data_IF_882078752963
#
_entry.id   IF_882078752963
#
_cell.length_a   1.000
_cell.length_b   1.000
_cell.length_c   1.000
_cell.angle_alpha   90.00
_cell.angle_beta   90.00
_cell.angle_gamma   90.00
#
_symmetry.space_group_name_H-M   'P 1'
#
loop_
_entity.id
_entity.type
_entity.pdbx_description
1 polymer ?
#
# COMPACT_ATOMS: atom_id res chain seq x y z
N UNK A 1 -45.90 -41.84 -54.41
CA UNK A 1 -45.05 -40.59 -54.24
C UNK A 1 -45.82 -39.53 -53.73
N UNK A 2 -45.16 -39.52 -52.39
CA UNK A 2 -45.20 -37.86 -51.80
C UNK A 2 -43.68 -38.24 -50.45
N UNK A 3 -43.46 -37.11 -51.06
CA UNK A 3 -41.61 -37.09 -50.56
C UNK A 3 -41.67 -36.22 -48.42
N UNK A 4 -39.94 -37.36 -48.70
CA UNK A 4 -39.15 -36.46 -47.17
C UNK A 4 -39.34 -35.07 -47.44
N UNK A 5 -39.25 -34.23 -46.03
CA UNK A 5 -38.43 -33.14 -46.17
C UNK A 5 -38.14 -32.92 -44.50
N UNK A 6 -36.77 -32.75 -44.10
CA UNK A 6 -35.66 -32.23 -43.02
C UNK A 6 -36.17 -31.09 -43.26
N UNK A 7 -36.56 -30.85 -42.41
CA UNK A 7 -36.06 -29.14 -41.59
C UNK A 7 -35.69 -29.22 -40.09
N UNK A 8 -34.46 -28.87 -40.35
CA UNK A 8 -33.98 -28.29 -39.12
C UNK A 8 -33.77 -26.94 -38.68
N UNK A 9 -34.14 -27.07 -37.02
CA UNK A 9 -34.10 -25.40 -36.34
C UNK A 9 -33.12 -25.80 -35.03
N UNK A 10 -32.04 -25.99 -35.14
CA UNK A 10 -31.19 -25.47 -33.84
C UNK A 10 -31.69 -24.22 -33.05
N UNK A 11 -31.68 -24.02 -32.11
CA UNK A 11 -31.62 -22.72 -31.21
C UNK A 11 -30.57 -22.48 -30.32
N UNK A 12 -29.14 -22.18 -30.61
CA UNK A 12 -28.08 -22.16 -29.51
C UNK A 12 -28.85 -20.28 -29.04
N UNK A 13 -29.32 -20.66 -27.21
CA UNK A 13 -29.36 -19.07 -26.80
C UNK A 13 -28.25 -19.10 -25.74
N UNK A 14 -27.07 -19.04 -26.20
CA UNK A 14 -25.92 -18.08 -24.83
C UNK A 14 -26.51 -17.14 -24.08
N UNK A 15 -26.31 -17.27 -23.14
CA UNK A 15 -25.33 -16.40 -22.35
C UNK A 15 -25.39 -16.28 -20.87
N UNK A 16 -24.00 -16.78 -20.38
CA UNK A 16 -23.86 -16.61 -18.58
C UNK A 16 -24.21 -15.16 -18.46
N UNK A 17 -24.74 -14.83 -17.43
CA UNK A 17 -24.69 -13.69 -16.77
C UNK A 17 -25.17 -14.44 -14.89
N UNK A 18 -23.62 -15.24 -14.77
CA UNK A 18 -23.90 -14.79 -13.05
C UNK A 18 -23.65 -13.90 -13.00
N UNK A 19 -24.09 -13.14 -12.32
CA UNK A 19 -24.01 -11.89 -11.51
C UNK A 19 -23.63 -12.28 -10.50
N UNK A 20 -22.43 -12.76 -9.99
CA UNK A 20 -22.01 -11.78 -8.83
C UNK A 20 -22.21 -11.11 -8.53
N UNK A 21 -22.76 -10.26 -8.03
CA UNK A 21 -22.62 -9.20 -7.20
C UNK A 21 -21.38 -8.88 -6.22
N UNK A 22 -20.48 -9.60 -6.36
CA UNK A 22 -19.10 -9.18 -5.04
C UNK A 22 -19.12 -7.43 -5.01
N UNK A 23 -20.64 -6.91 -4.13
CA UNK A 23 -19.98 -6.25 -3.06
C UNK A 23 -18.64 -6.61 -2.30
N UNK A 24 -17.75 -6.07 -2.69
CA UNK A 24 -16.81 -5.63 -2.01
C UNK A 24 -16.69 -4.78 -0.88
N UNK A 25 -17.15 -4.93 0.17
CA UNK A 25 -17.01 -4.44 1.17
C UNK A 25 -15.98 -3.90 1.20
N UNK A 26 -15.33 -2.98 1.55
CA UNK A 26 -14.30 -2.63 1.87
C UNK A 26 -14.30 -3.17 2.86
N UNK A 27 -13.71 -4.12 3.60
CA UNK A 27 -13.91 -4.52 5.09
C UNK A 27 -12.98 -3.96 5.79
N UNK A 28 -12.90 -3.68 7.11
CA UNK A 28 -12.22 -3.54 7.93
C UNK A 28 -11.59 -4.51 8.56
N UNK A 29 -11.45 -4.97 7.76
CA UNK A 29 -10.43 -6.28 8.31
C UNK A 29 -9.78 -6.58 8.85
N UNK A 30 -9.65 -6.50 10.06
CA UNK A 30 -8.59 -6.70 11.18
C UNK A 30 -7.54 -6.77 10.48
N UNK A 31 -6.21 -6.85 10.73
CA UNK A 31 -5.16 -7.25 10.27
C UNK A 31 -4.57 -8.43 10.44
N UNK A 32 -4.06 -9.90 9.44
CA UNK A 32 -3.92 -10.26 9.50
C UNK A 32 -3.15 -11.34 10.51
N UNK A 33 -3.08 -12.26 11.43
CA UNK A 33 -1.86 -12.66 12.02
C UNK A 33 -0.78 -12.62 11.18
N UNK A 34 -0.46 -12.47 10.70
CA UNK A 34 0.85 -12.52 9.82
C UNK A 34 1.13 -11.15 9.95
N UNK A 35 0.02 -10.17 9.60
CA UNK A 35 0.73 -8.39 9.15
C UNK A 35 1.10 -7.78 10.77
N UNK A 36 -0.03 -8.72 11.31
CA UNK A 36 0.54 -7.72 13.06
C UNK A 36 1.54 -8.46 13.43
N UNK A 37 2.27 -9.65 13.20
CA UNK A 37 3.56 -10.03 13.46
C UNK A 37 4.14 -9.63 13.13
N UNK A 38 4.46 -9.19 11.09
CA UNK A 38 5.35 -8.42 10.96
C UNK A 38 5.22 -6.86 11.33
N UNK A 39 4.38 -6.24 11.79
CA UNK A 39 4.19 -4.82 12.32
C UNK A 39 4.67 -4.61 13.63
N UNK A 40 4.59 -5.75 14.28
CA UNK A 40 5.13 -6.20 15.58
C UNK A 40 6.91 -6.30 15.29
N UNK A 41 7.10 -6.99 14.41
CA UNK A 41 8.49 -7.31 14.29
C UNK A 41 9.17 -6.06 13.64
N UNK A 42 8.91 -5.39 13.03
CA UNK A 42 9.55 -3.59 12.33
C UNK A 42 9.65 -3.06 13.09
N UNK A 43 8.85 -2.82 14.31
CA UNK A 43 8.64 -1.72 15.44
C UNK A 43 9.57 -2.40 16.81
N UNK A 44 9.87 -3.61 16.73
CA UNK A 44 11.05 -4.48 17.69
C UNK A 44 12.56 -4.18 17.00
N UNK A 45 13.01 -4.53 15.50
CA UNK A 45 13.53 -4.03 14.71
C UNK A 45 14.36 -2.68 15.02
N UNK A 46 13.32 -1.80 14.57
CA UNK A 46 13.76 -0.03 14.65
C UNK A 46 14.14 -0.54 16.03
N UNK A 47 13.43 -0.27 17.37
CA UNK A 47 14.35 -0.08 18.75
C UNK A 47 15.44 -1.13 18.66
N UNK A 48 15.53 -2.08 18.34
CA UNK A 48 16.41 -3.00 18.89
C UNK A 48 18.38 -2.34 18.77
N UNK A 49 18.85 -2.19 20.08
CA UNK A 49 19.85 -1.97 20.40
C UNK A 49 19.87 -0.37 20.08
N UNK A 50 19.20 0.67 20.11
CA UNK A 50 19.01 1.81 19.57
C UNK A 50 18.54 2.25 20.48
N UNK A 51 19.39 4.18 20.45
CA UNK A 51 18.34 4.65 21.35
C UNK A 51 16.91 5.58 20.46
N UNK A 52 16.61 4.71 20.05
CA UNK A 52 14.94 5.56 19.37
C UNK A 52 13.60 5.03 19.69
N UNK A 53 12.59 5.07 19.93
CA UNK A 53 10.96 4.77 20.72
C UNK A 53 10.28 4.94 19.21
N UNK A 54 9.67 3.32 19.02
CA UNK A 54 8.09 4.33 18.10
C UNK A 54 6.94 4.00 19.13
N UNK A 55 6.99 5.75 19.03
CA UNK A 55 6.13 6.23 20.15
C UNK A 55 4.41 6.59 19.50
N UNK A 56 4.21 6.18 17.85
CA UNK A 56 2.73 6.50 17.87
C UNK A 56 2.72 5.25 16.95
N UNK A 57 1.92 4.44 15.95
CA UNK A 57 2.09 4.01 14.77
C UNK A 57 0.36 4.20 14.68
N UNK A 58 0.12 4.52 13.35
CA UNK A 58 -1.49 4.63 12.53
C UNK A 58 -1.47 3.87 11.25
N UNK A 59 -2.43 4.12 11.00
CA UNK A 59 -2.79 3.31 8.88
C UNK A 59 -4.26 4.41 8.39
N UNK A 60 -3.56 4.91 7.97
CA UNK A 60 -4.21 5.83 6.81
C UNK A 60 -4.71 5.13 5.31
N UNK A 61 -6.07 5.76 4.90
CA UNK A 61 -6.37 5.46 3.66
C UNK A 61 -5.90 6.70 2.63
N UNK A 62 -4.99 6.38 1.97
CA UNK A 62 -4.36 7.05 0.88
C UNK A 62 -5.17 7.36 -0.30
N UNK A 63 -6.18 7.24 -0.64
CA UNK A 63 -7.39 6.68 -1.74
C UNK A 63 -7.30 8.29 -2.32
N UNK A 64 -7.39 9.23 -0.84
CA UNK A 64 -8.09 10.35 -1.35
C UNK A 64 -6.63 11.30 -1.71
N UNK A 65 -5.40 11.23 -1.37
CA UNK A 65 -4.08 11.42 -1.55
C UNK A 65 -3.61 11.20 -3.20
N UNK A 66 -3.78 10.08 -3.96
CA UNK A 66 -3.22 9.54 -5.06
C UNK A 66 -4.35 9.20 -6.23
N UNK A 67 -4.00 9.75 -7.19
CA UNK A 67 -4.63 8.94 -8.74
C UNK A 67 -4.70 8.08 -8.56
N UNK A 68 -3.69 7.01 -8.40
CA UNK A 68 -3.65 5.88 -8.45
C UNK A 68 -2.55 5.23 -7.36
N UNK A 69 -3.40 3.90 -7.11
CA UNK A 69 -2.37 3.53 -6.22
C UNK A 69 -2.59 1.90 -6.30
N UNK A 70 -1.85 0.78 -6.29
CA UNK A 70 -2.10 -0.65 -6.15
C UNK A 70 -3.38 -1.02 -6.10
N UNK A 71 -4.02 -1.61 -6.81
CA UNK A 71 -5.50 -2.49 -6.58
C UNK A 71 -5.69 -3.21 -5.29
N UNK A 72 -6.32 -2.80 -4.46
CA UNK A 72 -6.91 -3.80 -3.10
C UNK A 72 -5.54 -2.91 -2.03
N UNK A 73 -4.77 -2.22 -2.16
CA UNK A 73 -4.02 -2.00 -1.22
C UNK A 73 -4.03 -0.32 -1.01
N UNK A 74 -5.36 0.11 -0.14
CA UNK A 74 -5.80 1.36 -0.07
C UNK A 74 -5.08 2.01 1.38
N UNK A 75 -4.51 1.07 1.90
CA UNK A 75 -3.84 1.76 3.53
C UNK A 75 -1.89 1.99 3.52
N UNK A 76 -1.72 3.10 4.09
CA UNK A 76 -0.53 3.46 4.60
C UNK A 76 0.24 2.83 5.77
N UNK A 77 0.83 2.99 6.24
CA UNK A 77 1.42 2.38 7.56
C UNK A 77 1.99 3.03 8.37
N UNK A 78 2.25 4.13 9.36
CA UNK A 78 3.00 4.82 9.91
C UNK A 78 3.79 4.36 10.73
N UNK A 79 5.07 4.30 11.07
CA UNK A 79 5.87 4.74 12.28
C UNK A 79 6.44 5.66 12.38
N UNK A 80 6.19 6.56 14.00
CA UNK A 80 6.71 7.93 14.57
C UNK A 80 8.03 7.47 15.43
N UNK A 81 8.68 8.29 15.16
CA UNK A 81 10.00 8.13 15.95
C UNK A 81 10.49 8.92 16.94
N UNK A 82 11.10 8.35 18.07
CA UNK A 82 11.68 9.57 18.79
C UNK A 82 13.19 8.84 19.32
N UNK A 83 14.38 9.51 19.76
CA UNK A 83 14.92 9.72 19.94
C UNK A 83 16.30 10.06 19.19
N UNK A 84 17.42 10.17 20.04
CA UNK A 84 19.02 10.06 19.47
C UNK A 84 19.29 9.58 18.03
N UNK A 85 19.14 8.57 18.37
CA UNK A 85 19.08 7.68 16.74
C UNK A 85 17.89 7.77 15.97
N UNK A 86 17.16 8.73 15.55
CA UNK A 86 16.08 8.59 14.63
C UNK A 86 16.56 9.09 13.31
N UNK A 87 17.09 9.90 12.95
CA UNK A 87 17.88 10.61 12.20
C UNK A 87 18.89 9.31 11.67
N UNK A 88 19.65 8.76 12.01
CA UNK A 88 20.20 7.58 11.46
C UNK A 88 19.71 6.51 11.17
N UNK A 89 18.67 6.17 11.59
CA UNK A 89 17.48 5.43 10.42
C UNK A 89 17.06 5.73 9.40
N UNK A 90 16.46 7.23 9.85
CA UNK A 90 15.78 7.94 8.31
C UNK A 90 16.75 8.31 7.24
N UNK A 91 18.16 8.48 7.72
CA UNK A 91 19.15 7.85 6.59
C UNK A 91 19.34 7.34 6.33
N UNK A 92 18.63 5.89 6.65
CA UNK A 92 18.78 4.38 6.47
C UNK A 92 18.17 3.74 4.98
N UNK A 93 18.34 4.08 4.14
CA UNK A 93 17.18 3.28 2.92
C UNK A 93 17.46 2.17 2.73
N UNK A 94 18.73 1.05 3.00
CA UNK A 94 18.74 -0.14 2.89
C UNK A 94 17.84 -0.85 4.11
N UNK A 95 17.93 0.14 5.43
CA UNK A 95 17.31 -0.65 6.53
C UNK A 95 15.82 -0.27 6.53
N UNK A 96 15.45 0.75 5.86
CA UNK A 96 14.09 1.04 5.91
C UNK A 96 12.81 0.52 4.70
N UNK A 97 14.09 0.10 3.34
CA UNK A 97 13.39 -0.53 2.42
C UNK A 97 13.28 -2.27 2.96
N UNK A 98 14.53 -2.45 3.25
CA UNK A 98 13.99 -3.66 4.29
C UNK A 98 12.62 -4.05 4.71
N UNK A 99 12.52 -3.48 5.71
CA UNK A 99 11.33 -3.49 6.79
C UNK A 99 9.95 -3.32 6.28
N UNK A 100 9.51 -1.98 5.24
CA UNK A 100 8.86 -1.74 4.35
C UNK A 100 8.26 -2.89 3.16
N UNK A 101 9.69 -3.44 2.80
CA UNK A 101 9.49 -4.91 1.64
C UNK A 101 8.92 -6.37 2.80
N UNK A 102 9.45 -6.28 3.88
CA UNK A 102 8.68 -7.34 4.75
C UNK A 102 6.88 -7.04 4.80
N UNK A 103 6.77 -5.46 5.62
CA UNK A 103 5.37 -5.33 6.18
C UNK A 103 4.45 -5.73 4.82
N UNK A 104 5.19 -4.82 3.55
CA UNK A 104 3.95 -5.06 2.14
C UNK A 104 3.35 -6.72 1.50
N UNK A 105 4.62 -6.95 2.00
CA UNK A 105 4.39 -8.48 1.21
C UNK A 105 3.85 -9.23 2.42
N UNK A 106 3.77 -9.14 3.72
CA UNK A 106 3.02 -9.44 4.81
C UNK A 106 1.84 -8.96 5.19
N UNK A 107 1.21 -7.99 4.74
CA UNK A 107 0.36 -6.86 4.79
C UNK A 107 -0.36 -6.96 3.86
N UNK A 108 -1.46 -7.50 2.79
CA UNK A 108 -2.12 -7.15 1.50
C UNK A 108 -2.81 -6.09 1.18
N UNK A 109 -3.69 -5.65 2.48
CA UNK A 109 -3.85 -4.28 2.39
C UNK A 109 -3.11 -2.72 2.64
N UNK A 110 -1.68 -3.15 2.81
CA UNK A 110 -0.53 -2.42 3.00
C UNK A 110 -0.40 -1.82 1.32
N UNK A 111 0.09 -0.92 1.20
CA UNK A 111 1.15 -0.74 -0.24
C UNK A 111 2.35 0.40 0.15
N UNK A 112 1.83 1.29 1.08
CA UNK A 112 3.21 2.45 1.87
C UNK A 112 3.11 2.25 3.23
N UNK A 113 4.75 2.20 3.37
CA UNK A 113 4.69 2.07 5.03
C UNK A 113 6.13 3.97 5.00
N UNK A 114 5.70 4.21 6.13
CA UNK A 114 6.43 5.69 6.71
C UNK A 114 6.98 5.79 8.06
N UNK A 115 7.58 6.30 7.57
CA UNK A 115 9.23 6.48 8.75
C UNK A 115 8.77 8.11 9.18
N UNK A 116 8.43 8.33 10.55
CA UNK A 116 7.97 9.85 10.58
C UNK A 116 9.03 9.96 12.31
N UNK A 117 9.79 11.24 11.80
CA UNK A 117 10.35 12.10 13.02
C UNK A 117 9.73 12.66 13.95
N UNK A 118 9.44 12.43 14.83
CA UNK A 118 7.95 12.75 16.15
C UNK A 118 8.38 14.50 16.29
N UNK A 119 6.89 15.08 15.71
CA UNK A 119 7.10 16.63 16.29
C UNK A 119 8.26 17.68 14.98
N UNK A 120 8.34 16.58 13.69
CA UNK A 120 9.27 17.47 12.92
C UNK A 120 8.39 16.63 11.63
N UNK A 121 8.52 17.66 10.36
CA UNK A 121 7.88 17.05 9.04
C UNK A 121 9.51 16.11 8.44
N UNK A 122 9.79 15.69 8.98
CA UNK A 122 11.29 14.87 8.07
C UNK A 122 10.31 13.52 8.56
N UNK A 123 9.89 13.12 7.02
CA UNK A 123 8.79 11.49 6.73
C UNK A 123 9.61 11.30 5.33
N UNK A 124 10.01 9.92 5.87
CA UNK A 124 10.33 8.65 4.63
C UNK A 124 9.73 7.68 4.46
N UNK A 125 8.94 7.48 2.88
CA UNK A 125 7.98 6.99 2.84
C UNK A 125 8.39 5.88 1.33
N UNK A 126 8.10 4.20 1.59
CA UNK A 126 8.41 3.51 0.89
C UNK A 126 7.06 2.93 0.61
N UNK A 127 6.83 2.15 -0.88
CA UNK A 127 5.41 1.87 -0.90
C UNK A 127 5.79 0.69 -2.30
N UNK A 128 4.93 0.00 -2.37
CA UNK A 128 5.01 -0.62 -3.67
C UNK A 128 4.95 -0.67 -4.96
N UNK A 129 5.90 -0.05 -5.89
CA UNK A 129 6.05 0.36 -7.22
C UNK A 129 5.55 -0.38 -8.16
N UNK A 130 5.09 -0.12 -9.69
CA UNK A 130 4.50 -0.62 -10.72
C UNK A 130 5.65 -2.18 -11.20
N UNK A 131 6.75 -2.22 -10.39
CA UNK A 131 7.68 -3.65 -10.78
C UNK A 131 7.40 -4.60 -9.86
N UNK A 132 6.40 -4.79 -9.11
CA UNK A 132 6.23 -5.29 -7.93
C UNK A 132 7.04 -5.21 -6.48
N UNK A 133 8.56 -3.88 -7.06
CA UNK A 133 9.40 -4.09 -5.89
C UNK A 133 9.24 -2.48 -4.91
N UNK A 134 9.45 -2.76 -3.85
CA UNK A 134 9.40 -1.92 -2.35
C UNK A 134 10.50 -1.07 -2.75
N UNK A 135 10.29 0.29 -3.32
CA UNK A 135 11.31 1.38 -2.71
C UNK A 135 10.92 2.99 -2.08
N UNK A 136 11.88 3.36 -2.27
CA UNK A 136 11.90 4.86 -1.62
C UNK A 136 10.50 5.72 -2.73
N UNK A 137 9.67 6.34 -2.25
CA UNK A 137 9.25 7.28 -3.16
C UNK A 137 9.99 8.56 -3.05
N UNK A 138 9.53 9.06 -4.35
CA UNK A 138 10.20 10.39 -5.07
C UNK A 138 9.78 11.59 -4.76
N UNK A 139 10.64 12.70 -4.22
CA UNK A 139 10.32 13.62 -3.04
C UNK A 139 9.75 14.60 -4.61
N UNK A 140 8.19 15.42 -4.19
CA UNK A 140 8.40 16.55 -5.16
C UNK A 140 8.66 17.75 -4.35
N UNK A 141 9.07 18.67 -4.67
CA UNK A 141 9.22 20.38 -4.01
C UNK A 141 7.34 20.43 -4.00
N UNK A 142 6.94 21.04 -3.10
CA UNK A 142 5.89 21.86 -3.08
C UNK A 142 5.35 23.03 -4.04
N UNK A 143 6.37 23.72 -4.70
CA UNK A 143 6.62 24.43 -5.85
C UNK A 143 6.57 24.10 -7.00
N UNK A 144 6.49 22.60 -7.11
CA UNK A 144 5.93 21.57 -8.64
C UNK A 144 4.43 21.77 -8.68
N UNK A 145 4.23 21.69 -10.05
CA UNK A 145 2.79 21.73 -10.21
C UNK A 145 2.55 20.79 -10.45
N UNK A 146 2.73 19.31 -9.95
CA UNK A 146 2.05 18.17 -9.57
C UNK A 146 2.17 17.98 -7.97
N UNK A 147 2.45 18.85 -7.50
CA UNK A 147 2.20 18.46 -5.85
C UNK A 147 0.82 19.36 -5.54
N UNK A 148 -0.01 20.38 -6.28
CA UNK A 148 -1.07 20.86 -6.12
C UNK A 148 -2.27 19.77 -6.74
N UNK A 149 -2.23 18.99 -6.82
CA UNK A 149 -3.50 17.65 -7.30
C UNK A 149 -2.76 16.03 -6.55
N UNK A 150 -3.84 15.75 -6.48
CA UNK A 150 -3.43 14.02 -6.02
C UNK A 150 -2.10 14.48 -6.89
N UNK A 151 -1.61 13.10 -5.97
CA UNK A 151 -0.11 12.67 -6.47
C UNK A 151 -0.10 11.58 -7.30
N UNK A 152 0.72 11.42 -8.40
CA UNK A 152 1.05 10.04 -8.87
C UNK A 152 1.41 8.97 -8.25
N UNK A 153 1.46 8.09 -8.07
CA UNK A 153 2.00 6.61 -7.00
C UNK A 153 3.53 6.95 -7.31
N UNK A 154 4.43 6.33 -6.06
CA UNK A 154 5.19 6.80 -5.82
C UNK A 154 6.18 8.02 -5.54
N UNK A 155 5.52 8.88 -5.55
CA UNK A 155 5.85 10.41 -5.19
C UNK A 155 5.07 10.91 -4.19
N UNK A 156 5.85 11.97 -3.10
CA UNK A 156 5.27 12.60 -1.73
C UNK A 156 5.83 13.37 -2.06
N UNK A 157 5.18 14.65 -1.60
CA UNK A 157 5.33 16.24 -1.20
C UNK A 157 6.56 16.29 -0.10
N UNK A 158 7.69 16.92 -0.42
CA UNK A 158 8.57 17.55 1.10
C UNK A 158 8.72 18.36 1.44
N UNK A 159 8.85 19.26 2.41
CA UNK A 159 9.23 20.53 3.16
C UNK A 159 10.53 20.77 3.35
#
# INVERSE_FOLDING_TARGET
MRLNQIIATGLIFTNIMFLFSSSVQAQNRKPSVECNVSLQRAKKQIQKNRKVKVVHTSQENISQHYKSYPNNRPFSYLFELTGSATQSILSSEKFLTAISTEIINKCPSISMVEFNESRTDHVESYGLLENNDVGLFKCLDMDDPMARTKLHWGYVVCL
#
